data_IF_228097058936
#
_entry.id   IF_228097058936
#
_cell.length_a   1.000
_cell.length_b   1.000
_cell.length_c   1.000
_cell.angle_alpha   90.00
_cell.angle_beta   90.00
_cell.angle_gamma   90.00
#
_symmetry.space_group_name_H-M   'P 1'
#
loop_
_entity.id
_entity.type
_entity.pdbx_description
1 polymer ?
#
# COMPACT_ATOMS: atom_id res chain seq x y z
N UNK A 1 -41.24 -34.48 -64.19
CA UNK A 1 -40.19 -34.47 -63.92
C UNK A 1 -39.96 -33.29 -62.74
N UNK A 2 -39.79 -33.17 -61.97
CA UNK A 2 -39.69 -32.53 -60.52
C UNK A 2 -38.81 -32.55 -60.00
N UNK A 3 -37.65 -31.80 -60.02
CA UNK A 3 -36.08 -31.94 -59.30
C UNK A 3 -36.22 -32.21 -57.82
N UNK A 4 -36.57 -32.46 -56.91
CA UNK A 4 -35.83 -32.59 -55.97
C UNK A 4 -34.43 -32.41 -55.16
N UNK A 5 -34.67 -31.02 -54.61
CA UNK A 5 -33.09 -30.68 -54.63
C UNK A 5 -32.85 -30.71 -52.59
N UNK A 6 -31.88 -31.88 -52.42
CA UNK A 6 -32.03 -32.14 -50.53
C UNK A 6 -30.28 -32.20 -50.39
N UNK A 7 -30.12 -30.45 -49.94
CA UNK A 7 -29.22 -30.17 -49.52
C UNK A 7 -30.16 -28.86 -47.82
N UNK A 8 -30.01 -29.70 -47.12
CA UNK A 8 -30.92 -29.22 -45.70
C UNK A 8 -29.21 -29.10 -45.28
N UNK A 9 -28.72 -27.97 -45.22
CA UNK A 9 -27.59 -26.90 -44.47
C UNK A 9 -27.57 -27.68 -43.22
N UNK A 10 -27.26 -28.91 -42.43
CA UNK A 10 -27.00 -28.88 -41.18
C UNK A 10 -25.91 -27.95 -40.67
N UNK A 11 -26.15 -27.03 -40.12
CA UNK A 11 -25.65 -25.87 -39.35
C UNK A 11 -24.94 -26.84 -37.87
N UNK A 12 -24.13 -27.59 -37.85
CA UNK A 12 -23.96 -27.85 -36.62
C UNK A 12 -23.42 -26.92 -36.03
N UNK A 13 -24.51 -25.79 -35.45
CA UNK A 13 -24.13 -25.66 -34.07
C UNK A 13 -23.41 -26.34 -32.56
N UNK A 14 -22.20 -26.44 -32.82
CA UNK A 14 -21.08 -26.93 -32.07
C UNK A 14 -20.79 -25.89 -31.14
N UNK A 15 -21.93 -25.63 -29.93
CA UNK A 15 -21.98 -25.00 -28.57
C UNK A 15 -20.46 -25.26 -27.93
N UNK A 16 -19.77 -24.43 -28.03
CA UNK A 16 -18.12 -24.38 -27.58
C UNK A 16 -18.36 -24.41 -26.18
N UNK A 17 -18.39 -25.03 -25.25
CA UNK A 17 -18.19 -24.95 -23.76
C UNK A 17 -17.06 -24.60 -23.31
N UNK A 18 -17.22 -23.73 -22.35
CA UNK A 18 -15.79 -23.21 -21.77
C UNK A 18 -14.88 -23.96 -21.11
N UNK A 19 -14.27 -24.56 -20.58
CA UNK A 19 -13.76 -25.41 -19.25
C UNK A 19 -14.03 -24.69 -17.98
N UNK A 20 -14.49 -25.01 -16.96
CA UNK A 20 -14.98 -24.25 -15.70
C UNK A 20 -13.52 -23.80 -14.99
N UNK A 21 -12.42 -24.23 -15.32
CA UNK A 21 -11.04 -23.68 -14.45
C UNK A 21 -10.66 -22.69 -15.79
N UNK A 22 -10.90 -22.22 -16.61
CA UNK A 22 -11.08 -21.22 -17.76
C UNK A 22 -11.76 -19.84 -17.31
N UNK A 23 -12.65 -20.76 -16.50
CA UNK A 23 -13.84 -19.27 -15.65
C UNK A 23 -13.62 -18.93 -14.49
N UNK A 24 -13.24 -20.04 -13.95
CA UNK A 24 -12.47 -19.72 -12.46
C UNK A 24 -11.28 -18.68 -12.83
N UNK A 25 -10.64 -18.71 -13.58
CA UNK A 25 -9.32 -18.17 -13.96
C UNK A 25 -9.42 -16.37 -13.86
N UNK A 26 -10.64 -16.58 -15.21
CA UNK A 26 -10.96 -15.45 -15.78
C UNK A 26 -11.61 -14.40 -14.27
N UNK A 27 -12.32 -14.99 -13.96
CA UNK A 27 -13.26 -14.56 -12.83
C UNK A 27 -12.14 -13.91 -11.85
N UNK A 28 -11.23 -15.17 -10.93
CA UNK A 28 -10.33 -14.49 -10.22
C UNK A 28 -9.56 -13.42 -10.65
N UNK A 29 -9.13 -13.19 -11.68
CA UNK A 29 -8.20 -11.93 -12.38
C UNK A 29 -9.29 -11.04 -12.89
N UNK A 30 -10.10 -10.87 -12.81
CA UNK A 30 -11.32 -9.77 -13.31
C UNK A 30 -11.60 -9.27 -11.82
N UNK A 31 -11.87 -10.15 -10.73
CA UNK A 31 -12.49 -9.97 -9.40
C UNK A 31 -11.16 -8.89 -8.87
N UNK A 32 -9.52 -9.77 -9.03
CA UNK A 32 -8.78 -8.73 -9.12
C UNK A 32 -8.23 -7.23 -9.03
N UNK A 33 -8.52 -7.24 -10.17
CA UNK A 33 -8.57 -5.83 -11.32
C UNK A 33 -9.56 -4.92 -10.85
N UNK A 34 -10.86 -5.53 -10.61
CA UNK A 34 -12.10 -4.74 -10.97
C UNK A 34 -13.34 -5.10 -9.40
N UNK A 35 -13.43 -3.81 -8.68
CA UNK A 35 -14.41 -4.06 -7.58
C UNK A 35 -15.50 -3.84 -8.01
N UNK A 36 -16.08 -3.24 -8.82
CA UNK A 36 -17.14 -3.66 -9.91
C UNK A 36 -17.54 -4.63 -10.24
N UNK A 37 -16.72 -5.00 -10.97
CA UNK A 37 -16.90 -6.78 -11.16
C UNK A 37 -17.01 -7.60 -10.05
N UNK A 38 -16.10 -7.37 -9.10
CA UNK A 38 -16.49 -8.26 -7.84
C UNK A 38 -17.48 -8.33 -7.21
N UNK A 39 -18.29 -6.94 -6.90
CA UNK A 39 -19.37 -6.34 -6.42
C UNK A 39 -20.68 -7.39 -7.66
N UNK A 40 -20.77 -7.40 -8.79
CA UNK A 40 -21.74 -8.15 -9.24
C UNK A 40 -21.16 -10.06 -9.44
N UNK A 41 -20.35 -10.48 -9.32
CA UNK A 41 -19.73 -11.41 -9.26
C UNK A 41 -20.73 -11.88 -7.92
N UNK A 42 -20.68 -11.34 -6.75
CA UNK A 42 -21.51 -11.30 -5.26
C UNK A 42 -22.65 -11.59 -5.84
N UNK A 43 -23.17 -11.52 -6.72
CA UNK A 43 -24.93 -11.03 -7.28
C UNK A 43 -25.02 -11.71 -7.82
N UNK A 44 -24.38 -12.50 -8.16
CA UNK A 44 -24.77 -14.02 -9.29
C UNK A 44 -25.10 -15.26 -8.54
N UNK A 45 -24.46 -15.57 -7.36
CA UNK A 45 -24.48 -16.96 -7.44
C UNK A 45 -23.64 -17.15 -5.95
N UNK A 46 -23.70 -17.87 -5.51
CA UNK A 46 -23.02 -17.92 -3.87
C UNK A 46 -21.55 -18.66 -4.42
N UNK A 47 -21.04 -19.75 -5.04
CA UNK A 47 -19.41 -19.96 -5.76
C UNK A 47 -18.99 -18.98 -5.97
N UNK A 48 -19.88 -17.61 -6.84
CA UNK A 48 -19.24 -16.46 -7.39
C UNK A 48 -19.23 -15.37 -6.38
N UNK A 49 -19.81 -15.39 -5.04
CA UNK A 49 -19.88 -14.89 -3.97
C UNK A 49 -18.49 -15.38 -3.33
N UNK A 50 -18.20 -16.56 -3.18
CA UNK A 50 -17.22 -17.09 -2.56
C UNK A 50 -15.75 -16.86 -2.96
N UNK A 51 -15.72 -16.82 -4.77
CA UNK A 51 -14.48 -16.45 -5.15
C UNK A 51 -14.28 -14.82 -5.26
N UNK A 52 -15.29 -14.68 -4.92
CA UNK A 52 -15.12 -12.50 -5.38
C UNK A 52 -14.85 -12.28 -3.55
N UNK A 53 -15.34 -12.52 -2.61
CA UNK A 53 -14.90 -12.15 -1.53
C UNK A 53 -13.52 -11.58 -0.96
N UNK A 54 -12.88 -12.64 -1.11
CA UNK A 54 -11.48 -12.33 -0.75
C UNK A 54 -10.46 -11.26 -1.75
N UNK A 55 -11.08 -11.35 -2.59
CA UNK A 55 -10.26 -10.08 -4.09
C UNK A 55 -11.38 -8.99 -3.18
N UNK A 56 -12.92 -8.96 -2.75
CA UNK A 56 -13.61 -7.43 -2.43
C UNK A 56 -12.51 -7.06 -1.15
N UNK A 57 -12.05 -7.64 -0.03
CA UNK A 57 -11.31 -7.25 1.05
C UNK A 57 -10.23 -7.44 0.89
N UNK A 58 -9.49 -7.35 -0.16
CA UNK A 58 -7.87 -7.94 -0.07
C UNK A 58 -7.72 -5.93 0.03
N UNK A 59 -8.53 -4.81 -0.44
CA UNK A 59 -8.08 -3.53 -0.20
C UNK A 59 -9.11 -2.89 0.23
N UNK A 60 -8.43 -2.22 1.61
CA UNK A 60 -10.07 -1.55 2.25
C UNK A 60 -9.38 0.46 2.11
N UNK A 61 -10.50 1.22 1.76
CA UNK A 61 -10.35 2.39 1.89
C UNK A 61 -11.10 3.37 3.12
N UNK A 62 -10.65 3.65 3.38
CA UNK A 62 -11.25 4.67 4.84
C UNK A 62 -11.10 6.02 4.57
N UNK A 63 -11.80 6.90 4.68
CA UNK A 63 -11.71 8.24 4.59
C UNK A 63 -12.38 8.82 6.04
N UNK A 64 -12.63 8.18 6.31
CA UNK A 64 -13.35 9.41 7.57
C UNK A 64 -13.59 8.03 8.37
N UNK A 65 -14.26 8.39 10.20
CA UNK A 65 -14.22 7.90 11.20
C UNK A 65 -15.61 7.02 11.40
N UNK A 66 -16.54 7.45 10.42
CA UNK A 66 -17.78 6.79 10.48
C UNK A 66 -17.15 5.10 9.51
N UNK A 67 -16.54 5.16 8.42
CA UNK A 67 -16.24 3.91 7.44
C UNK A 67 -15.14 3.77 8.69
N UNK A 68 -14.53 3.33 9.28
CA UNK A 68 -12.94 3.36 10.08
C UNK A 68 -14.34 2.56 11.42
N UNK A 69 -15.58 3.20 12.01
CA UNK A 69 -16.19 2.43 12.92
C UNK A 69 -16.56 1.06 12.51
N UNK A 70 -17.48 1.42 10.81
CA UNK A 70 -18.07 0.24 10.41
C UNK A 70 -17.25 -0.94 10.39
N UNK A 71 -15.93 -0.40 9.07
CA UNK A 71 -14.88 -1.44 9.15
C UNK A 71 -14.38 -1.99 10.36
N UNK A 72 -14.20 -1.77 11.70
CA UNK A 72 -14.26 -2.56 12.75
C UNK A 72 -15.21 -3.32 13.01
N UNK A 73 -16.18 -2.50 12.87
CA UNK A 73 -17.47 -3.66 13.37
C UNK A 73 -17.55 -4.90 12.32
N UNK A 74 -17.35 -4.55 11.05
CA UNK A 74 -16.90 -5.76 10.13
C UNK A 74 -15.91 -6.78 10.48
N UNK A 75 -14.79 -6.49 10.90
CA UNK A 75 -13.78 -7.35 11.30
C UNK A 75 -14.31 -8.01 12.67
N UNK A 76 -14.68 -7.38 13.33
CA UNK A 76 -14.96 -8.14 14.70
C UNK A 76 -16.44 -8.75 14.54
N UNK A 77 -16.93 -8.96 13.71
CA UNK A 77 -18.02 -9.51 13.31
C UNK A 77 -17.55 -11.38 13.64
N UNK A 78 -18.27 -11.58 14.61
CA UNK A 78 -17.95 -13.56 14.60
C UNK A 78 -18.67 -14.27 13.63
N UNK A 79 -18.62 -15.08 12.85
CA UNK A 79 -18.93 -16.01 11.74
C UNK A 79 -20.39 -16.68 12.71
N UNK A 80 -20.13 -16.70 14.16
CA UNK A 80 -21.54 -17.59 14.83
C UNK A 80 -22.32 -17.28 14.73
N UNK A 81 -22.75 -16.02 14.43
CA UNK A 81 -24.29 -15.30 14.64
C UNK A 81 -24.86 -15.57 13.19
N UNK A 82 -24.79 -16.22 12.06
CA UNK A 82 -25.41 -16.01 11.18
C UNK A 82 -25.35 -17.84 10.63
N UNK A 83 -26.21 -18.58 10.89
CA UNK A 83 -26.35 -19.71 10.82
C UNK A 83 -26.21 -20.65 9.63
N UNK A 84 -26.08 -20.04 8.63
CA UNK A 84 -25.29 -20.62 7.53
C UNK A 84 -24.95 -19.46 6.70
N UNK A 85 -23.46 -19.67 5.73
CA UNK A 85 -22.81 -18.97 4.94
C UNK A 85 -21.61 -18.62 5.12
N UNK A 86 -20.39 -19.48 4.65
CA UNK A 86 -19.39 -19.13 4.44
C UNK A 86 -18.41 -19.09 5.43
N UNK A 87 -16.79 -19.78 5.50
CA UNK A 87 -15.72 -19.61 6.84
C UNK A 87 -15.30 -18.67 6.50
N UNK A 88 -15.06 -17.56 5.73
CA UNK A 88 -14.79 -16.24 5.33
C UNK A 88 -14.53 -15.51 6.60
N UNK A 89 -13.57 -15.23 6.48
CA UNK A 89 -12.89 -14.01 7.51
C UNK A 89 -12.29 -12.92 7.34
N UNK A 90 -13.53 -11.40 7.13
CA UNK A 90 -12.56 -10.45 6.42
C UNK A 90 -11.52 -10.31 7.09
N UNK A 91 -10.77 -10.07 7.95
CA UNK A 91 -9.57 -9.64 8.67
C UNK A 91 -8.43 -10.20 8.35
N UNK A 92 -8.51 -11.55 7.51
CA UNK A 92 -7.70 -12.00 6.59
C UNK A 92 -7.34 -11.83 5.58
N UNK A 93 -8.45 -11.52 5.22
CA UNK A 93 -8.37 -11.31 3.34
C UNK A 93 -7.99 -10.05 3.40
N UNK A 94 -7.89 -9.29 4.22
CA UNK A 94 -7.27 -7.42 4.05
C UNK A 94 -5.56 -7.20 3.76
N UNK A 95 -5.30 -7.35 3.07
CA UNK A 95 -3.75 -7.00 2.60
C UNK A 95 -3.29 -5.46 2.40
N UNK A 96 -4.03 -4.68 1.86
CA UNK A 96 -4.06 -3.47 1.62
C UNK A 96 -4.81 -2.00 2.17
N UNK A 97 -4.17 -1.50 3.02
CA UNK A 97 -5.11 -0.37 3.55
C UNK A 97 -4.67 1.57 3.33
N UNK A 98 -6.02 1.43 3.32
CA UNK A 98 -5.80 3.09 2.81
C UNK A 98 -6.85 4.00 4.06
N UNK A 99 -6.29 4.73 5.02
CA UNK A 99 -6.64 5.23 5.94
C UNK A 99 -6.14 7.01 5.94
N UNK A 100 -7.36 7.82 5.97
CA UNK A 100 -7.07 9.07 6.33
C UNK A 100 -7.74 9.58 7.55
N UNK A 101 -8.46 8.65 7.85
CA UNK A 101 -9.28 9.25 9.39
C UNK A 101 -8.08 9.01 10.19
N UNK A 102 -7.79 10.18 11.09
CA UNK A 102 -6.61 9.94 12.00
C UNK A 102 -7.70 9.75 13.20
N UNK A 103 -7.24 8.48 13.82
CA UNK A 103 -7.60 7.91 14.89
C UNK A 103 -6.65 6.62 15.46
N UNK A 104 -6.64 6.32 16.73
CA UNK A 104 -6.48 5.15 17.47
C UNK A 104 -6.87 3.82 16.85
N UNK A 105 -7.68 3.72 16.73
CA UNK A 105 -8.31 2.48 15.98
C UNK A 105 -7.63 1.99 14.77
N UNK A 106 -6.62 2.40 14.32
CA UNK A 106 -6.04 1.96 13.35
C UNK A 106 -4.84 0.97 14.09
N UNK A 107 -4.99 1.11 15.55
CA UNK A 107 -4.00 -0.05 16.76
C UNK A 107 -5.05 -1.34 16.17
N UNK A 108 -6.16 -1.01 16.59
CA UNK A 108 -7.33 -2.42 16.34
C UNK A 108 -6.93 -3.25 14.90
N UNK A 109 -7.35 -2.10 13.98
CA UNK A 109 -7.19 -2.77 12.38
C UNK A 109 -5.92 -3.33 12.41
N UNK A 110 -4.69 -3.14 12.59
CA UNK A 110 -3.26 -3.41 12.48
C UNK A 110 -3.56 -5.05 13.03
N UNK A 111 -4.22 -5.46 14.80
CA UNK A 111 -3.98 -6.45 15.09
C UNK A 111 -4.99 -7.72 14.36
N UNK A 112 -5.83 -6.74 13.74
CA UNK A 112 -6.81 -7.85 13.24
C UNK A 112 -6.64 -8.01 12.10
N UNK A 113 -5.94 -7.61 11.54
CA UNK A 113 -5.77 -8.05 10.24
C UNK A 113 -4.00 -8.42 9.78
N UNK A 114 -4.09 -9.79 9.49
CA UNK A 114 -2.45 -10.20 9.91
C UNK A 114 -1.63 -10.27 8.65
N UNK A 115 -2.48 -10.17 7.58
CA UNK A 115 -1.67 -10.29 6.28
C UNK A 115 -1.79 -8.82 5.28
N UNK A 116 -1.84 -7.77 6.48
CA UNK A 116 -0.99 -6.70 5.92
C UNK A 116 0.39 -6.38 5.18
N UNK A 117 0.17 -5.92 4.24
CA UNK A 117 1.63 -5.65 3.13
C UNK A 117 1.79 -4.29 3.03
N UNK A 118 0.45 -3.52 2.23
CA UNK A 118 0.50 -2.24 1.92
C UNK A 118 -0.37 -1.19 3.07
N UNK A 119 0.03 -0.21 3.46
CA UNK A 119 -0.48 0.26 4.33
C UNK A 119 -0.08 1.94 4.21
N UNK A 120 -1.08 2.80 3.68
CA UNK A 120 -1.22 3.89 3.18
C UNK A 120 -2.16 4.91 4.35
N UNK A 121 -1.35 5.88 4.58
CA UNK A 121 -2.23 6.37 6.59
C UNK A 121 -1.54 7.58 6.89
N UNK A 122 -2.33 8.56 7.25
CA UNK A 122 -1.66 9.79 7.83
C UNK A 122 -0.55 9.85 8.88
N UNK A 123 0.27 10.63 9.34
CA UNK A 123 1.40 10.50 10.16
C UNK A 123 1.39 10.55 11.03
N UNK A 124 0.36 10.79 11.79
CA UNK A 124 -0.17 10.71 12.82
C UNK A 124 -0.91 9.38 13.11
N UNK A 125 -1.30 8.38 12.59
CA UNK A 125 -1.55 6.76 12.72
C UNK A 125 -0.75 6.56 12.36
N UNK A 126 0.91 6.40 11.60
CA UNK A 126 1.58 5.77 11.92
C UNK A 126 2.49 5.81 13.63
N UNK A 127 2.49 7.52 13.79
CA UNK A 127 2.81 7.81 15.81
C UNK A 127 1.80 7.02 15.87
N UNK A 128 0.69 6.74 16.03
CA UNK A 128 0.00 6.01 16.84
C UNK A 128 0.70 4.24 16.70
N UNK A 129 0.58 3.97 15.66
CA UNK A 129 1.12 2.64 15.42
C UNK A 129 2.64 1.85 16.13
N UNK A 130 3.75 2.69 16.07
CA UNK A 130 4.72 3.07 16.43
C UNK A 130 4.94 3.45 17.88
N UNK A 131 3.91 4.14 18.71
CA UNK A 131 3.68 4.25 19.75
C UNK A 131 3.19 3.04 20.46
N UNK A 132 2.45 2.56 20.19
CA UNK A 132 1.35 1.05 20.76
C UNK A 132 2.95 0.20 20.59
N UNK A 133 3.57 0.33 19.14
CA UNK A 133 4.76 -1.13 19.52
C UNK A 133 5.96 -0.76 20.22
N UNK A 134 6.24 0.74 20.79
CA UNK A 134 7.80 1.61 21.85
C UNK A 134 7.01 0.14 22.96
N UNK A 135 8.38 -0.55 23.67
CA UNK A 135 8.48 -1.02 24.57
C UNK A 135 8.55 0.05 25.91
N UNK A 136 7.90 0.07 26.98
CA UNK A 136 7.67 0.61 28.23
C UNK A 136 6.83 1.72 28.48
N UNK A 137 6.33 1.95 27.07
CA UNK A 137 4.92 2.91 26.86
C UNK A 137 3.83 2.24 27.90
N UNK A 138 3.12 3.33 28.62
CA UNK A 138 2.27 2.67 29.50
C UNK A 138 0.83 3.44 28.68
N UNK A 139 0.91 3.09 27.41
CA UNK A 139 -0.50 3.79 27.11
C UNK A 139 -1.41 2.25 26.89
N UNK A 140 -2.85 2.88 26.77
CA UNK A 140 -3.76 1.64 27.61
C UNK A 140 -4.09 1.35 25.86
N UNK A 141 -3.11 1.48 24.59
CA UNK A 141 -3.81 0.45 23.46
C UNK A 141 -2.31 -0.17 22.98
N UNK A 142 -1.54 -0.86 23.73
CA UNK A 142 -0.32 -1.74 23.53
C UNK A 142 -0.56 -2.78 22.01
N UNK A 143 0.45 -2.93 21.50
CA UNK A 143 0.55 -3.51 20.39
C UNK A 143 1.02 -5.16 20.92
N UNK A 144 0.44 -6.10 20.96
CA UNK A 144 1.64 -6.86 21.48
C UNK A 144 2.45 -7.88 20.40
N UNK A 145 3.96 -7.98 20.81
CA UNK A 145 4.80 -7.78 19.43
C UNK A 145 4.75 -9.12 18.78
N UNK A 146 3.44 -10.39 19.14
CA UNK A 146 3.45 -11.49 18.49
C UNK A 146 2.52 -10.85 17.55
N UNK A 147 1.96 -9.49 17.61
CA UNK A 147 0.92 -9.23 16.60
C UNK A 147 2.01 -8.60 15.10
N UNK A 148 3.11 -7.80 15.37
CA UNK A 148 3.99 -7.65 14.88
C UNK A 148 4.83 -8.54 13.98
N UNK A 149 5.27 -9.56 14.57
CA UNK A 149 6.30 -10.44 14.43
C UNK A 149 5.60 -11.30 13.05
N UNK A 150 4.28 -11.26 13.42
CA UNK A 150 3.09 -12.07 12.32
C UNK A 150 3.10 -11.57 11.02
N UNK A 151 3.16 -10.13 10.82
CA UNK A 151 3.48 -9.26 10.04
C UNK A 151 4.45 -9.74 8.57
N UNK A 152 4.18 -9.98 7.41
CA UNK A 152 5.19 -9.24 6.33
C UNK A 152 6.03 -8.04 6.52
N UNK A 153 6.94 -8.02 5.82
CA UNK A 153 7.71 -6.84 4.94
C UNK A 153 6.19 -5.69 5.14
N UNK A 154 6.50 -4.88 5.74
CA UNK A 154 5.35 -3.49 5.38
C UNK A 154 5.99 -2.68 4.36
N UNK A 155 5.51 -2.13 3.45
CA UNK A 155 5.43 -0.80 2.35
C UNK A 155 4.49 -0.21 2.84
N UNK A 156 4.90 1.33 3.28
CA UNK A 156 3.83 2.06 4.22
C UNK A 156 4.29 3.09 2.88
N UNK A 157 3.33 3.96 3.08
CA UNK A 157 2.92 5.43 2.59
C UNK A 157 2.21 5.90 3.18
N UNK A 158 2.47 7.40 3.41
CA UNK A 158 2.06 8.08 4.51
C UNK A 158 2.22 9.38 3.54
N UNK A 159 0.39 9.75 3.58
CA UNK A 159 -0.11 10.24 2.60
C UNK A 159 -0.42 11.33 3.04
N UNK A 160 -0.28 12.26 4.53
CA UNK A 160 -0.73 13.24 5.03
C UNK A 160 -0.11 13.43 6.20
N UNK A 161 0.72 14.56 6.69
CA UNK A 161 1.36 14.88 7.92
C UNK A 161 3.16 15.48 7.74
N UNK A 162 2.82 16.43 8.76
CA UNK A 162 4.28 16.75 8.51
C UNK A 162 5.61 16.03 9.28
N UNK A 163 5.24 15.10 10.44
CA UNK A 163 6.96 14.27 10.78
C UNK A 163 6.57 12.47 10.40
N UNK A 164 6.73 12.60 8.68
CA UNK A 164 6.49 11.43 8.30
C UNK A 164 7.90 10.61 8.94
N UNK A 165 8.68 11.14 8.99
CA UNK A 165 10.14 10.44 9.51
C UNK A 165 9.90 10.17 11.18
N UNK A 166 9.00 10.28 11.89
CA UNK A 166 9.10 10.14 13.33
C UNK A 166 10.71 10.71 14.16
N UNK A 167 10.92 12.20 14.03
CA UNK A 167 12.29 12.31 14.04
C UNK A 167 12.94 12.52 15.77
N UNK A 168 11.56 12.62 15.98
CA UNK A 168 11.41 12.54 17.64
C UNK A 168 11.86 11.38 18.49
N UNK A 169 11.50 9.96 17.57
CA UNK A 169 12.19 9.00 17.76
C UNK A 169 14.28 8.45 17.71
N UNK A 170 14.42 9.65 17.25
CA UNK A 170 15.95 9.85 17.28
C UNK A 170 17.23 9.34 18.26
N UNK A 171 16.38 10.46 19.08
CA UNK A 171 17.02 10.58 20.13
C UNK A 171 17.30 9.90 21.53
N UNK A 172 16.08 8.92 21.31
CA UNK A 172 16.42 7.28 22.24
C UNK A 172 17.59 6.70 22.45
N UNK A 173 18.88 7.25 22.97
CA UNK A 173 20.28 6.40 22.91
C UNK A 173 19.95 5.39 23.80
N UNK A 174 18.62 4.96 24.34
CA UNK A 174 18.23 3.66 24.28
C UNK A 174 17.64 3.03 23.32
N UNK A 175 18.37 1.97 22.98
CA UNK A 175 17.49 1.27 21.86
C UNK A 175 16.14 0.12 21.97
N UNK A 176 16.08 0.20 23.76
CA UNK A 176 15.30 -0.59 23.86
C UNK A 176 14.03 -0.30 23.96
N UNK A 177 14.35 1.11 24.30
CA UNK A 177 12.91 2.19 23.66
C UNK A 177 12.47 2.16 21.95
N UNK A 178 12.98 1.49 21.32
CA UNK A 178 12.98 1.85 20.01
C UNK A 178 11.33 0.72 19.64
N UNK A 179 10.31 1.19 18.91
CA UNK A 179 9.35 0.64 18.17
C UNK A 179 9.60 -0.98 16.96
N UNK A 180 9.34 -1.68 17.51
CA UNK A 180 9.60 -2.75 16.60
C UNK A 180 9.38 -2.93 15.22
N UNK A 181 8.16 -1.92 14.82
CA UNK A 181 7.65 -1.82 14.07
C UNK A 181 8.51 -1.06 13.09
N UNK A 182 9.25 -0.75 13.09
CA UNK A 182 10.89 0.06 12.04
C UNK A 182 11.27 -1.55 11.09
N UNK A 183 11.86 -2.02 11.95
CA UNK A 183 12.40 -3.02 11.52
C UNK A 183 11.41 -4.76 10.80
N UNK A 184 9.76 -4.06 10.56
CA UNK A 184 8.98 -4.36 9.54
C UNK A 184 9.13 -3.18 8.65
N UNK A 185 9.14 -2.42 8.41
CA UNK A 185 9.21 -1.49 7.00
C UNK A 185 10.35 -1.37 6.46
N UNK A 186 10.37 -2.26 4.94
CA UNK A 186 10.62 -2.26 4.10
C UNK A 186 10.59 -0.86 2.71
N UNK A 187 9.54 -0.42 2.49
CA UNK A 187 9.54 0.60 1.89
C UNK A 187 8.80 1.57 2.88
N UNK A 188 9.08 2.52 2.15
CA UNK A 188 8.25 4.12 2.77
C UNK A 188 8.28 4.41 1.22
N UNK A 189 7.34 5.47 1.29
CA UNK A 189 6.65 6.32 0.24
C UNK A 189 6.03 7.34 0.99
N UNK A 190 6.51 8.89 0.84
CA UNK A 190 6.43 9.83 1.40
C UNK A 190 5.23 10.56 0.47
N UNK A 191 4.09 11.29 0.70
CA UNK A 191 3.32 12.29 -0.09
C UNK A 191 4.09 13.53 -0.09
N UNK A 192 4.39 14.13 1.37
CA UNK A 192 4.45 15.26 1.44
C UNK A 192 5.92 15.40 2.54
N UNK A 193 6.91 15.86 2.32
CA UNK A 193 8.32 15.85 3.20
C UNK A 193 8.10 17.43 3.84
N UNK A 194 8.48 17.86 4.86
CA UNK A 194 8.56 19.66 5.19
C UNK A 194 10.09 19.86 4.82
N UNK A 195 10.39 20.53 5.39
CA UNK A 195 11.82 20.83 5.47
C UNK A 195 12.89 19.78 5.84
N UNK A 196 13.73 19.08 4.83
CA UNK A 196 14.26 17.72 4.22
C UNK A 196 15.26 17.71 5.45
N UNK A 197 15.85 19.10 6.16
CA UNK A 197 17.03 18.96 7.21
C UNK A 197 15.82 18.89 8.71
N UNK A 198 15.12 18.75 9.34
CA UNK A 198 14.14 18.27 9.93
C UNK A 198 13.47 17.51 9.76
N UNK A 199 13.11 16.62 9.14
CA UNK A 199 12.36 15.16 8.40
C UNK A 199 12.70 14.37 7.57
N UNK A 200 14.10 14.24 7.40
CA UNK A 200 15.08 13.64 6.50
C UNK A 200 15.48 12.38 7.39
N UNK A 201 15.70 12.20 9.12
CA UNK A 201 16.29 11.01 9.96
C UNK A 201 15.17 9.70 9.88
N UNK A 202 15.96 8.71 8.85
CA UNK A 202 15.27 7.48 9.02
C UNK A 202 16.37 6.05 9.30
N UNK A 203 17.67 7.12 10.16
CA UNK A 203 18.07 5.47 10.76
C UNK A 203 17.66 4.95 11.88
N UNK A 204 16.16 4.77 12.15
CA UNK A 204 15.54 3.86 12.79
C UNK A 204 14.78 3.10 11.97
N UNK A 205 14.70 3.05 10.66
CA UNK A 205 14.47 2.02 10.00
C UNK A 205 15.11 1.16 9.07
N UNK A 206 15.68 0.30 10.04
CA UNK A 206 17.06 -0.69 10.19
C UNK A 206 16.80 -1.50 9.26
N UNK A 207 15.59 -1.68 8.49
CA UNK A 207 15.33 -2.84 7.13
C UNK A 207 14.97 -1.93 5.99
N UNK A 208 15.06 -0.68 5.78
CA UNK A 208 14.48 0.27 4.81
C UNK A 208 15.57 0.11 3.54
N UNK A 209 14.72 -0.83 2.50
CA UNK A 209 15.40 -0.95 1.24
C UNK A 209 15.12 0.15 0.22
N UNK A 210 13.84 0.38 0.11
CA UNK A 210 13.31 1.21 -0.63
C UNK A 210 12.96 2.92 -0.30
N UNK A 211 12.75 3.73 -0.74
CA UNK A 211 12.34 5.22 -0.31
C UNK A 211 12.26 5.71 -1.19
N UNK A 212 10.75 6.51 -1.40
CA UNK A 212 10.09 6.87 -2.16
C UNK A 212 9.83 9.09 -1.25
N UNK A 213 10.36 9.49 -1.86
CA UNK A 213 10.39 11.05 -1.46
C UNK A 213 9.97 12.26 -2.59
N UNK A 214 9.05 12.66 -2.10
CA UNK A 214 8.37 13.84 -3.24
C UNK A 214 9.57 14.75 -3.11
N UNK A 215 9.61 16.12 -4.44
CA UNK A 215 10.00 16.69 -4.58
C UNK A 215 9.25 18.34 -5.18
N UNK A 216 9.41 19.16 -4.55
CA UNK A 216 9.18 20.55 -4.62
C UNK A 216 9.58 21.34 -4.01
N UNK A 217 10.71 22.29 -5.17
CA UNK A 217 11.01 23.30 -4.30
C UNK A 217 10.00 24.41 -3.54
N UNK A 218 10.54 25.34 -2.62
CA UNK A 218 12.17 26.12 -2.31
C UNK A 218 12.41 25.07 -1.23
N UNK A 219 11.78 24.09 -0.40
CA UNK A 219 12.32 23.25 1.30
C UNK A 219 12.93 22.72 1.00
N UNK A 220 13.81 22.13 0.12
CA UNK A 220 14.64 20.85 -0.73
C UNK A 220 15.85 21.42 -0.33
N UNK A 221 16.76 21.00 0.40
CA UNK A 221 17.90 20.65 0.40
C UNK A 221 18.77 19.60 -0.21
N UNK A 222 19.02 19.18 -1.66
CA UNK A 222 20.08 18.68 -1.95
C UNK A 222 20.93 17.68 -1.60
N UNK A 223 21.37 18.60 -0.28
CA UNK A 223 22.84 17.69 0.32
C UNK A 223 21.58 16.65 1.55
N UNK A 224 20.50 17.35 1.72
CA UNK A 224 20.06 16.09 2.63
C UNK A 224 19.90 15.24 1.80
N UNK A 225 19.57 15.05 0.33
CA UNK A 225 19.89 13.67 -0.35
C UNK A 225 20.76 12.87 -0.18
N UNK A 226 21.80 13.72 -0.53
CA UNK A 226 23.15 12.69 -0.14
C UNK A 226 23.23 12.07 0.80
N UNK A 227 22.64 12.81 2.55
CA UNK A 227 22.61 11.72 3.99
C UNK A 227 21.81 10.95 3.67
N UNK A 228 20.77 10.57 3.44
CA UNK A 228 19.77 9.58 2.82
C UNK A 228 20.14 8.59 1.95
N UNK A 229 21.36 8.72 1.05
CA UNK A 229 22.05 7.40 0.14
C UNK A 229 23.02 7.15 0.94
N UNK A 230 23.35 7.48 2.27
CA UNK A 230 24.46 6.99 2.85
C UNK A 230 23.88 5.81 4.22
N UNK A 231 22.31 6.16 4.14
CA UNK A 231 21.81 5.09 4.87
C UNK A 231 22.40 3.15 4.29
N UNK A 232 22.52 2.63 5.68
CA UNK A 232 23.36 1.03 5.45
C UNK A 232 22.23 0.18 4.29
N UNK A 233 21.22 0.06 4.60
CA UNK A 233 20.31 -1.00 3.83
C UNK A 233 19.13 -0.23 2.53
N UNK A 234 19.37 0.53 2.80
CA UNK A 234 19.33 1.37 1.35
C UNK A 234 19.59 0.69 0.22
N UNK A 235 18.72 0.31 -0.54
CA UNK A 235 18.89 0.04 -1.89
C UNK A 235 18.55 0.82 -3.01
N UNK A 236 17.20 1.29 -3.18
CA UNK A 236 16.77 2.06 -3.98
C UNK A 236 16.44 3.59 -3.18
N UNK A 237 17.15 4.72 -3.91
CA UNK A 237 16.05 6.08 -4.00
C UNK A 237 14.86 6.96 -4.64
N UNK A 238 13.98 6.64 -4.73
CA UNK A 238 13.15 7.36 -5.71
C UNK A 238 12.79 8.75 -5.47
N UNK A 239 12.99 10.23 -6.42
CA UNK A 239 12.67 11.09 -6.06
C UNK A 239 11.60 10.95 -7.03
N UNK A 240 10.46 11.40 -6.54
CA UNK A 240 8.99 11.85 -7.06
C UNK A 240 8.69 13.55 -7.35
N UNK A 241 8.96 13.69 -8.64
CA UNK A 241 8.80 15.04 -9.03
C UNK A 241 7.18 15.19 -9.17
N UNK A 242 6.69 16.61 -8.32
CA UNK A 242 5.73 16.92 -7.85
C UNK A 242 5.19 17.80 -9.14
N UNK A 243 4.72 17.26 -10.45
CA UNK A 243 4.48 18.39 -11.77
C UNK A 243 3.74 19.54 -11.50
N UNK A 244 2.81 19.21 -10.21
CA UNK A 244 2.04 20.68 -10.52
C UNK A 244 2.76 21.82 -9.59
N UNK A 245 3.84 21.16 -8.70
CA UNK A 245 4.15 22.37 -7.39
C UNK A 245 6.03 22.61 -7.85
N UNK A 246 6.70 21.82 -9.13
CA UNK A 246 7.83 22.28 -9.31
C UNK A 246 8.17 23.36 -9.97
N UNK A 247 8.96 23.62 -9.86
CA UNK A 247 9.50 25.07 -11.03
C UNK A 247 10.60 24.64 -11.81
N UNK A 248 10.82 25.49 -12.86
CA UNK A 248 11.41 24.81 -14.15
C UNK A 248 13.27 24.76 -13.41
N UNK A 249 13.40 26.11 -13.03
CA UNK A 249 14.69 26.16 -12.53
C UNK A 249 15.31 25.08 -12.14
N UNK A 250 14.19 24.90 -10.72
CA UNK A 250 14.02 23.77 -9.78
C UNK A 250 14.09 22.22 -10.26
N UNK A 251 13.58 21.94 -11.22
CA UNK A 251 13.43 20.68 -12.18
C UNK A 251 15.43 20.48 -12.47
N UNK A 252 15.17 21.51 -13.50
CA UNK A 252 16.68 21.58 -13.70
C UNK A 252 18.29 21.34 -12.77
N UNK A 253 18.18 21.59 -11.30
CA UNK A 253 19.17 21.94 -11.05
C UNK A 253 18.98 20.47 -10.51
N UNK A 254 17.45 19.70 -10.24
CA UNK A 254 17.63 18.10 -10.01
C UNK A 254 17.79 17.06 -10.67
N UNK A 255 17.71 17.94 -12.09
CA UNK A 255 18.39 16.78 -13.01
C UNK A 255 19.65 16.79 -13.23
N UNK A 256 20.59 17.83 -12.99
CA UNK A 256 21.50 18.21 -12.67
C UNK A 256 22.11 17.06 -11.83
N UNK A 257 21.82 17.75 -10.31
CA UNK A 257 22.29 16.84 -9.59
C UNK A 257 22.17 14.96 -9.39
N UNK A 258 20.90 15.04 -10.03
CA UNK A 258 20.74 13.48 -10.15
C UNK A 258 21.98 12.67 -11.45
N UNK A 259 21.87 13.18 -12.46
CA UNK A 259 23.07 13.05 -13.35
C UNK A 259 24.42 12.95 -12.66
N UNK A 260 24.68 13.56 -11.85
CA UNK A 260 25.63 13.33 -10.90
C UNK A 260 26.21 12.14 -10.54
N UNK A 261 25.25 12.28 -9.39
CA UNK A 261 24.53 10.92 -8.29
C UNK A 261 25.23 9.93 -9.02
N UNK A 262 24.14 9.64 -10.32
CA UNK A 262 23.94 8.43 -10.99
C UNK A 262 25.18 8.05 -11.72
N UNK A 263 26.06 8.52 -11.93
CA UNK A 263 27.13 8.16 -12.32
C UNK A 263 28.41 7.56 -11.05
N UNK A 264 28.12 8.36 -9.93
CA UNK A 264 29.15 8.10 -8.80
C UNK A 264 28.73 6.89 -7.75
N UNK A 265 27.48 6.87 -7.36
CA UNK A 265 26.73 6.09 -6.86
C UNK A 265 25.95 4.60 -7.51
N UNK A 266 27.13 3.92 -7.50
CA UNK A 266 26.98 2.36 -7.88
C UNK A 266 25.90 1.11 -7.60
N UNK A 267 26.30 1.39 -6.01
CA UNK A 267 25.20 0.43 -5.21
C UNK A 267 24.07 0.77 -5.24
N UNK A 268 23.51 1.91 -5.13
CA UNK A 268 22.00 2.60 -5.13
C UNK A 268 21.05 2.65 -6.17
N UNK A 269 20.27 2.11 -6.61
CA UNK A 269 19.57 2.56 -7.80
C UNK A 269 18.71 3.87 -7.54
N UNK A 270 19.08 4.82 -8.45
CA UNK A 270 18.42 5.78 -7.85
C UNK A 270 17.53 6.35 -9.40
N UNK A 271 16.32 7.21 -9.05
CA UNK A 271 15.27 7.06 -10.15
C UNK A 271 14.49 8.31 -9.38
N UNK A 272 14.53 9.18 -11.29
CA UNK A 272 13.54 10.25 -11.09
C UNK A 272 11.68 9.64 -11.54
N UNK A 273 10.44 10.14 -10.68
CA UNK A 273 9.68 9.83 -11.69
C UNK A 273 8.57 10.94 -11.36
N UNK A 274 8.01 11.10 -11.79
CA UNK A 274 7.01 12.28 -12.00
C UNK A 274 5.75 11.86 -11.91
N UNK A 275 4.93 12.66 -10.67
CA UNK A 275 3.44 12.28 -10.19
C UNK A 275 2.70 13.87 -10.04
N UNK A 276 1.32 13.87 -9.75
CA UNK A 276 0.98 15.07 -9.79
C UNK A 276 0.15 15.21 -8.49
N UNK A 277 0.31 16.18 -7.65
CA UNK A 277 -0.34 16.09 -6.08
C UNK A 277 -1.36 15.40 -5.66
N UNK A 278 -2.54 15.40 -6.49
CA UNK A 278 -3.77 14.83 -6.13
C UNK A 278 -3.60 13.27 -6.69
N UNK A 279 -3.04 13.01 -7.45
CA UNK A 279 -2.83 11.23 -7.89
C UNK A 279 -2.90 10.37 -7.04
N UNK A 280 -2.43 10.73 -5.97
CA UNK A 280 -1.76 9.86 -5.17
C UNK A 280 -2.16 8.41 -4.46
N UNK A 281 -3.54 8.76 -4.61
CA UNK A 281 -4.79 7.77 -4.14
C UNK A 281 -4.66 6.74 -5.18
N UNK A 282 -4.65 6.87 -6.60
CA UNK A 282 -5.25 6.61 -7.84
C UNK A 282 -4.10 5.71 -8.37
N UNK A 283 -2.89 6.33 -7.68
CA UNK A 283 -1.63 5.54 -8.41
C UNK A 283 -1.09 4.58 -7.41
N UNK A 284 -1.77 5.00 -5.92
CA UNK A 284 -1.49 3.43 -5.08
C UNK A 284 -2.00 2.81 -5.03
N UNK A 285 -3.68 2.70 -5.58
CA UNK A 285 -4.58 1.66 -5.42
C UNK A 285 -4.24 0.77 -6.87
N UNK A 286 -3.79 1.59 -8.36
CA UNK A 286 -3.60 0.95 -9.13
C UNK A 286 -2.30 -0.03 -9.22
N UNK A 287 -1.15 0.08 -8.20
CA UNK A 287 0.07 -0.70 -7.92
C UNK A 287 -0.62 -1.44 -6.75
N UNK A 288 -1.55 -1.26 -6.11
CA UNK A 288 -1.81 -2.89 -4.99
C UNK A 288 -2.36 -3.55 -5.87
N UNK A 289 -3.91 -3.39 -6.62
CA UNK A 289 -4.16 -4.14 -7.74
C UNK A 289 -3.29 -4.90 -8.81
N UNK A 290 -2.29 -4.91 -8.84
CA UNK A 290 -1.16 -5.29 -9.39
C UNK A 290 -1.00 -4.60 -10.85
N UNK A 291 -0.82 -3.62 -11.17
CA UNK A 291 -0.52 -1.81 -11.85
C UNK A 291 0.83 -2.08 -11.70
N UNK A 292 1.74 -1.46 -12.26
CA UNK A 292 3.07 -1.60 -12.32
C UNK A 292 3.55 -0.27 -11.34
N UNK A 293 3.95 -1.07 -10.37
CA UNK A 293 4.63 -0.29 -8.90
C UNK A 293 5.51 0.89 -9.04
N UNK A 294 5.59 2.02 -8.85
CA UNK A 294 6.43 2.84 -8.37
C UNK A 294 8.03 2.43 -8.89
N UNK A 295 8.22 1.25 -7.81
CA UNK A 295 9.62 0.35 -7.38
C UNK A 295 9.84 -0.52 -9.09
N UNK A 296 8.46 -0.69 -9.63
CA UNK A 296 9.32 -1.22 -10.84
C UNK A 296 9.30 -0.42 -12.39
N UNK A 297 9.81 1.03 -12.16
CA UNK A 297 9.99 1.99 -13.11
C UNK A 297 11.53 2.20 -13.18
N UNK A 298 12.12 1.53 -11.80
CA UNK A 298 13.74 1.34 -11.88
C UNK A 298 14.29 0.62 -12.23
#
# INVERSE_FOLDING_TARGET
MSSSNPFKAQTLNRKVEIPPELVHEIFRYAAQISTPFCLTLCRVSSWTHELALPHLYSTAIIKNHQQNSQFIACLQRSPFTSIRQSDFEPALAVRDLWVEAVSDIIVDIFKACDNLKHIALHADNLLWLVHSSTPGQARTRRLADEHISRKQDLEITVVKGNDWALSRYENSQDQSLTSTLFGKITRLRARHVGDYAQHLNISHYTRLTHLAIPFYLPFHDLLELDRIMEHPSLEALVIVIIADLILDNDLVRLQEWYLEKEKVQRSLKLSLVTSNSDRLQEEWEAEVRGGRSLWDRL
#
